data_IF_990693541097
#
_entry.id   IF_990693541097
#
_cell.length_a   1.000
_cell.length_b   1.000
_cell.length_c   1.000
_cell.angle_alpha   90.00
_cell.angle_beta   90.00
_cell.angle_gamma   90.00
#
_symmetry.space_group_name_H-M   'P 1'
#
loop_
_entity.id
_entity.type
_entity.pdbx_description
1 polymer ?
#
# COMPACT_ATOMS: atom_id res chain seq x y z
N UNK A 1 -19.80 3.52 7.20
CA UNK A 1 -18.30 4.58 7.19
C UNK A 1 -18.22 5.83 6.77
N UNK A 2 -17.14 6.64 7.22
CA UNK A 2 -17.10 8.06 7.25
C UNK A 2 -16.16 8.12 6.04
N UNK A 3 -17.13 8.89 5.14
CA UNK A 3 -16.96 9.48 3.70
C UNK A 3 -15.48 9.79 4.27
N UNK A 4 -15.55 11.35 4.87
CA UNK A 4 -14.84 12.00 4.81
C UNK A 4 -13.11 11.45 5.48
N UNK A 5 -13.39 10.31 5.93
CA UNK A 5 -11.74 9.45 6.45
C UNK A 5 -11.11 9.49 5.11
N UNK A 6 -12.03 8.74 4.31
CA UNK A 6 -11.41 7.97 3.10
C UNK A 6 -11.28 9.15 1.84
N UNK A 7 -11.74 10.25 2.06
CA UNK A 7 -11.23 11.24 0.97
C UNK A 7 -9.88 11.88 1.05
N UNK A 8 -9.81 12.42 2.58
CA UNK A 8 -8.68 12.34 3.35
C UNK A 8 -7.49 11.23 3.09
N UNK A 9 -7.45 10.37 3.35
CA UNK A 9 -6.63 9.36 2.96
C UNK A 9 -6.05 9.31 1.27
N UNK A 10 -7.15 9.42 0.62
CA UNK A 10 -6.69 10.31 -1.21
C UNK A 10 -5.72 11.12 -1.42
N UNK A 11 -6.67 12.51 -0.09
CA UNK A 11 -5.64 13.88 -0.26
C UNK A 11 -4.01 13.53 0.54
N UNK A 12 -4.25 13.00 1.06
CA UNK A 12 -2.47 12.65 1.78
C UNK A 12 -1.93 10.66 0.68
N UNK A 13 -2.53 10.60 0.13
CA UNK A 13 -2.18 9.69 -0.83
C UNK A 13 -1.27 10.71 -2.12
N UNK A 14 -2.31 11.61 -2.64
CA UNK A 14 -1.94 12.60 -3.75
C UNK A 14 -0.66 13.35 -3.15
N UNK A 15 -0.54 13.90 -1.74
CA UNK A 15 -0.05 14.39 -1.32
C UNK A 15 1.84 13.76 -1.77
N UNK A 16 1.39 12.16 -1.07
CA UNK A 16 3.10 11.42 -1.14
C UNK A 16 3.53 10.85 -2.86
N UNK A 17 2.31 11.20 -3.64
CA UNK A 17 2.61 10.63 -5.22
C UNK A 17 2.81 12.01 -5.88
N UNK A 18 2.81 13.18 -5.77
CA UNK A 18 3.17 14.38 -5.85
C UNK A 18 5.18 14.60 -5.07
N UNK A 19 5.05 13.98 -4.03
CA UNK A 19 6.75 14.13 -3.77
C UNK A 19 7.56 13.22 -4.03
N UNK A 20 7.29 11.90 -4.31
CA UNK A 20 7.60 11.09 -5.59
C UNK A 20 8.03 11.42 -6.87
N UNK A 21 7.05 12.04 -7.14
CA UNK A 21 7.35 12.76 -8.87
C UNK A 21 8.12 13.87 -9.32
N UNK A 22 8.28 14.42 -8.29
CA UNK A 22 9.04 15.93 -7.98
C UNK A 22 10.71 15.23 -7.90
N UNK A 23 10.67 14.47 -7.16
CA UNK A 23 11.99 13.70 -7.07
C UNK A 23 12.28 12.78 -8.40
N UNK A 24 11.41 12.65 -9.34
CA UNK A 24 11.64 12.28 -10.82
C UNK A 24 12.20 13.26 -11.40
N UNK A 25 12.12 14.42 -11.09
CA UNK A 25 12.17 15.61 -12.35
C UNK A 25 13.86 15.45 -11.88
N UNK A 26 14.41 15.25 -11.34
CA UNK A 26 15.91 15.14 -10.41
C UNK A 26 16.61 14.49 -10.54
N UNK A 27 16.29 13.07 -10.65
CA UNK A 27 17.00 11.42 -10.93
C UNK A 27 16.17 10.34 -11.51
N UNK A 28 15.53 11.30 -13.46
CA UNK A 28 15.95 10.14 -14.62
C UNK A 28 16.54 8.61 -14.46
N UNK A 29 16.09 8.00 -13.60
CA UNK A 29 16.63 6.42 -13.29
C UNK A 29 15.38 5.42 -13.79
N UNK A 30 15.66 4.35 -14.23
CA UNK A 30 14.62 3.08 -14.27
C UNK A 30 14.57 2.87 -13.24
N UNK A 31 15.26 2.23 -11.88
CA UNK A 31 15.49 2.68 -10.74
C UNK A 31 14.62 2.93 -10.48
N UNK A 32 14.51 4.30 -10.34
CA UNK A 32 14.00 5.44 -9.63
C UNK A 32 11.96 5.21 -10.04
N UNK A 33 11.76 4.93 -11.12
CA UNK A 33 10.70 5.13 -11.84
C UNK A 33 9.64 3.82 -11.17
N UNK A 34 10.87 2.72 -11.07
CA UNK A 34 10.25 1.18 -10.62
C UNK A 34 10.09 1.70 -9.09
N UNK A 35 10.50 2.66 -8.89
CA UNK A 35 10.66 2.49 -7.20
C UNK A 35 9.24 3.41 -6.86
N UNK A 36 8.93 4.90 -7.48
CA UNK A 36 7.83 5.39 -7.68
C UNK A 36 5.90 4.59 -7.65
N UNK A 37 6.20 3.60 -9.65
CA UNK A 37 4.88 3.59 -9.39
C UNK A 37 5.04 2.22 -8.58
N UNK A 38 5.79 1.40 -7.72
CA UNK A 38 5.65 0.42 -7.03
C UNK A 38 5.17 1.25 -5.31
N UNK A 39 5.74 2.01 -5.01
CA UNK A 39 5.22 2.72 -3.96
C UNK A 39 4.00 3.49 -4.14
N UNK A 40 3.63 3.89 -5.23
CA UNK A 40 2.46 4.61 -5.70
C UNK A 40 1.26 3.85 -5.68
N UNK A 41 1.33 2.49 -6.36
CA UNK A 41 0.27 1.25 -6.14
C UNK A 41 0.56 0.50 -4.85
N UNK A 42 1.46 0.43 -3.95
CA UNK A 42 1.31 -0.56 -3.14
C UNK A 42 0.59 0.62 -1.66
N UNK A 43 0.92 1.61 -1.76
CA UNK A 43 0.65 2.95 -0.81
C UNK A 43 -0.88 3.17 -0.44
N UNK A 44 -1.67 3.14 -1.69
CA UNK A 44 -2.89 4.22 -1.94
C UNK A 44 -3.97 3.69 -0.91
N UNK A 45 -3.89 2.26 -0.78
CA UNK A 45 -4.85 1.73 -0.09
C UNK A 45 -4.86 1.22 1.78
N UNK A 46 -3.57 1.95 2.09
CA UNK A 46 -2.76 2.45 3.18
C UNK A 46 -3.48 3.49 3.63
N UNK A 47 -3.00 4.56 2.94
CA UNK A 47 -3.11 5.53 2.91
C UNK A 47 -4.95 5.84 3.20
N UNK A 48 -5.74 5.34 2.57
CA UNK A 48 -7.29 5.03 2.60
C UNK A 48 -7.54 4.86 4.07
N UNK A 49 -6.66 3.60 4.42
CA UNK A 49 -7.45 2.94 5.90
C UNK A 49 -6.16 3.84 6.77
N UNK A 50 -5.69 4.52 6.60
CA UNK A 50 -4.81 5.53 7.69
C UNK A 50 -6.05 6.42 7.95
N UNK A 51 -6.54 7.21 6.62
CA UNK A 51 -7.29 8.13 6.68
C UNK A 51 -9.09 7.80 7.77
N UNK A 52 -9.50 6.88 7.32
CA UNK A 52 -10.55 5.44 7.82
C UNK A 52 -9.88 5.78 9.06
N UNK A 53 -8.89 5.18 9.53
CA UNK A 53 -8.23 4.80 11.29
C UNK A 53 -8.65 6.64 11.64
N UNK A 54 -7.88 7.53 11.47
CA UNK A 54 -8.08 8.94 11.69
C UNK A 54 -9.62 9.24 12.39
N UNK A 55 -10.08 9.28 11.77
CA UNK A 55 -11.78 9.31 11.87
C UNK A 55 -12.88 8.15 12.78
N UNK A 56 -11.83 7.31 12.28
CA UNK A 56 -12.98 6.44 13.29
C UNK A 56 -12.20 5.21 14.26
N UNK A 57 -11.00 6.30 15.18
CA UNK A 57 -10.04 5.09 16.04
C UNK A 57 -10.88 4.05 16.99
N UNK A 58 -12.40 3.73 17.24
CA UNK A 58 -12.28 3.50 18.10
C UNK A 58 -13.45 2.06 17.21
N UNK A 59 -12.92 1.69 15.77
CA UNK A 59 -13.74 0.97 15.07
C UNK A 59 -12.09 -0.19 14.98
N UNK A 60 -12.50 -1.45 16.00
CA UNK A 60 -11.93 -2.85 15.84
C UNK A 60 -11.56 -3.16 14.68
N UNK A 61 -12.56 -3.32 13.57
CA UNK A 61 -12.51 -3.77 12.34
C UNK A 61 -11.27 -2.85 11.45
N UNK A 62 -11.28 -2.10 11.47
CA UNK A 62 -10.14 -0.63 10.62
C UNK A 62 -9.10 -0.99 11.64
N UNK A 63 -8.88 -1.17 12.78
CA UNK A 63 -7.32 -1.10 13.26
C UNK A 63 -7.22 -2.34 13.01
N UNK A 64 -7.46 -3.44 13.15
CA UNK A 64 -7.73 -5.36 12.17
C UNK A 64 -7.22 -4.79 10.71
N UNK A 65 -7.69 -4.30 9.92
CA UNK A 65 -6.96 -4.14 8.91
C UNK A 65 -5.80 -2.83 8.54
N UNK A 66 -6.04 -1.76 9.33
CA UNK A 66 -4.41 -0.98 9.44
C UNK A 66 -3.22 -2.11 9.82
N UNK A 67 -3.68 -3.05 10.91
CA UNK A 67 -2.21 -4.10 11.20
C UNK A 67 -1.80 -4.52 9.59
N UNK A 68 -2.66 -5.58 8.87
CA UNK A 68 -2.66 -6.51 7.74
C UNK A 68 -2.14 -5.31 6.38
N UNK A 69 -2.47 -4.64 6.66
CA UNK A 69 -1.86 -3.07 5.63
C UNK A 69 -0.99 -2.81 5.74
N UNK A 70 -0.20 -2.79 7.18
CA UNK A 70 0.65 -2.08 7.10
C UNK A 70 2.16 -3.44 6.94
N UNK A 71 1.11 -4.53 7.36
CA UNK A 71 2.84 -5.83 7.20
C UNK A 71 2.51 -5.61 5.53
N UNK A 72 1.47 -6.24 5.19
CA UNK A 72 1.96 -6.23 3.15
C UNK A 72 2.60 -4.69 2.75
N UNK A 73 2.22 -3.64 2.99
CA UNK A 73 3.15 -2.54 2.74
C UNK A 73 4.53 -2.99 3.09
N UNK A 74 5.00 -3.31 4.37
CA UNK A 74 6.27 -3.74 4.36
C UNK A 74 6.88 -4.99 3.46
N UNK A 75 6.17 -5.82 3.56
CA UNK A 75 6.52 -7.09 2.23
C UNK A 75 6.54 -6.48 1.04
N UNK A 76 5.71 -5.63 0.33
CA UNK A 76 5.90 -4.50 -0.81
C UNK A 76 7.37 -4.08 -0.79
N UNK A 77 7.59 -3.34 0.02
CA UNK A 77 8.81 -2.47 0.14
C UNK A 77 9.90 -3.58 -0.04
N UNK A 78 9.54 -4.80 0.89
CA UNK A 78 11.38 -5.57 0.84
C UNK A 78 11.30 -5.76 -0.38
N UNK A 79 10.67 -6.62 -0.91
CA UNK A 79 10.05 -7.19 -2.49
C UNK A 79 10.55 -6.57 -3.72
N UNK A 80 10.29 -5.15 -3.30
CA UNK A 80 10.86 -3.46 -4.40
C UNK A 80 12.41 -3.95 -4.19
N UNK A 81 12.78 -3.71 -2.98
CA UNK A 81 14.25 -3.72 -2.82
C UNK A 81 15.14 -4.81 -3.46
N UNK A 82 14.24 -6.13 -3.04
CA UNK A 82 14.70 -7.39 -3.39
C UNK A 82 15.40 -7.56 -5.57
N UNK A 83 14.02 -6.45 -5.93
CA UNK A 83 13.64 -6.59 -6.83
C UNK A 83 15.03 -5.96 -7.95
N UNK A 84 14.98 -4.78 -6.92
CA UNK A 84 16.05 -3.80 -7.53
C UNK A 84 17.33 -3.81 -7.47
N UNK A 85 17.87 -5.03 -6.60
CA UNK A 85 19.28 -5.39 -6.30
C UNK A 85 19.20 -6.60 -7.01
N UNK A 86 18.41 -7.69 -7.53
CA UNK A 86 18.57 -8.83 -8.80
C UNK A 86 18.43 -7.80 -9.96
N UNK A 87 17.43 -7.19 -10.04
CA UNK A 87 17.32 -7.10 -11.93
C UNK A 87 18.79 -5.65 -12.02
N UNK A 88 19.52 -5.39 -11.33
CA UNK A 88 20.19 -4.21 -11.53
C UNK A 88 20.25 -4.32 -12.96
N UNK A 89 20.18 -4.62 -14.11
CA UNK A 89 20.48 -4.82 -15.62
C UNK A 89 18.99 -5.34 -16.36
N UNK A 90 18.17 -5.44 -15.84
CA UNK A 90 16.86 -6.43 -16.59
C UNK A 90 16.16 -5.34 -16.24
N UNK A 91 14.85 -5.56 -17.20
CA UNK A 91 13.68 -4.78 -16.74
C UNK A 91 12.98 -5.56 -15.71
N UNK A 92 12.41 -4.49 -14.74
CA UNK A 92 11.85 -4.66 -13.90
C UNK A 92 10.27 -5.01 -13.95
N UNK A 93 9.68 -6.35 -12.81
CA UNK A 93 8.54 -6.91 -13.16
C UNK A 93 7.39 -5.78 -12.44
N UNK A 94 6.85 -5.19 -13.94
CA UNK A 94 5.82 -4.06 -13.38
C UNK A 94 4.63 -4.46 -12.97
N UNK A 95 4.47 -6.27 -12.63
CA UNK A 95 3.74 -6.60 -11.95
C UNK A 95 3.10 -7.04 -10.63
N UNK A 96 4.58 -7.41 -10.29
CA UNK A 96 5.21 -7.65 -8.45
C UNK A 96 4.24 -6.38 -7.94
N UNK A 97 3.82 -5.08 -7.57
CA UNK A 97 3.16 -4.02 -7.10
C UNK A 97 1.63 -4.85 -7.49
N UNK A 98 1.13 -4.89 -8.34
CA UNK A 98 -0.13 -5.96 -8.47
C UNK A 98 -0.48 -7.18 -7.56
N UNK A 99 1.05 -8.19 -7.84
CA UNK A 99 0.37 -9.13 -7.07
C UNK A 99 0.58 -9.07 -5.83
N UNK A 100 0.81 -7.99 -4.97
CA UNK A 100 1.06 -7.65 -3.67
C UNK A 100 -0.12 -7.08 -3.12
N UNK A 101 -0.90 -6.48 -4.14
CA UNK A 101 -1.76 -5.95 -4.09
C UNK A 101 -2.99 -7.18 -3.95
N UNK A 102 -3.10 -7.93 -4.83
CA UNK A 102 -4.07 -9.07 -4.66
C UNK A 102 -3.60 -9.91 -3.90
N UNK A 103 -2.77 -10.51 -3.20
CA UNK A 103 -1.94 -11.07 -1.74
C UNK A 103 -2.63 -10.45 -0.83
N UNK A 104 -2.77 -8.85 -0.18
CA UNK A 104 -3.37 -8.26 0.67
C UNK A 104 -4.94 -7.92 0.68
N UNK A 105 -5.65 -7.89 -0.64
CA UNK A 105 -6.96 -8.78 -0.88
C UNK A 105 -7.40 -9.68 -0.18
N UNK A 106 -6.68 -10.64 -0.91
CA UNK A 106 -7.31 -12.39 -0.33
C UNK A 106 -6.76 -12.18 1.68
N UNK A 107 -5.76 -11.81 1.87
CA UNK A 107 -5.44 -11.76 3.38
C UNK A 107 -6.81 -11.00 4.06
N UNK A 108 -7.38 -9.83 3.51
CA UNK A 108 -8.13 -9.13 4.32
C UNK A 108 -9.14 -10.03 4.01
N UNK A 109 -9.61 -10.22 2.98
CA UNK A 109 -11.27 -11.33 2.91
C UNK A 109 -11.02 -12.64 3.61
N UNK A 110 -9.78 -13.34 3.78
CA UNK A 110 -9.71 -14.76 4.88
C UNK A 110 -9.81 -14.28 5.99
N UNK A 111 -9.43 -13.58 6.53
CA UNK A 111 -9.83 -12.89 7.88
C UNK A 111 -10.48 -11.99 7.87
N UNK A 112 -11.14 -11.22 7.53
CA UNK A 112 -12.78 -11.47 7.65
C UNK A 112 -13.64 -12.52 7.60
N UNK A 113 -13.47 -13.46 6.79
CA UNK A 113 -14.65 -14.70 7.30
C UNK A 113 -14.01 -15.45 8.23
N UNK A 114 -13.06 -16.03 8.80
CA UNK A 114 -12.56 -16.10 9.39
C UNK A 114 -13.13 -15.63 11.12
N UNK A 115 -13.22 -14.36 11.11
CA UNK A 115 -13.71 -13.39 12.13
C UNK A 115 -15.33 -13.80 12.37
N UNK A 116 -16.16 -13.99 11.47
CA UNK A 116 -17.22 -14.41 11.14
C UNK A 116 -17.86 -15.61 12.00
N UNK A 117 -16.67 -16.70 11.72
CA UNK A 117 -16.82 -17.92 11.46
C UNK A 117 -15.77 -18.49 13.10
N UNK A 118 -15.73 -17.27 14.09
CA UNK A 118 -15.45 -17.51 15.60
C UNK A 118 -15.32 -15.89 16.08
N UNK A 119 -16.77 -15.70 16.21
CA UNK A 119 -16.86 -14.51 17.01
C UNK A 119 -15.93 -14.58 18.30
N UNK A 120 -15.26 -13.54 18.58
CA UNK A 120 -14.38 -13.76 20.27
C UNK A 120 -15.29 -12.94 21.02
#
# INVERSE_FOLDING_TARGET
MNRNGLLFGIFLWIIIVVFLYMGFAIFPNKAYNYVCYSLTTISISTCCIIGLYLTNKDNLVIQKFLKIDIFWLFIGILLMIFEIILNKYHSYDMYLPLIIYFGRLISIYVDNDLSIINPK
#
